data_IF_670970233406
#
_entry.id   IF_670970233406
#
_cell.length_a   1.000
_cell.length_b   1.000
_cell.length_c   1.000
_cell.angle_alpha   90.00
_cell.angle_beta   90.00
_cell.angle_gamma   90.00
#
_symmetry.space_group_name_H-M   'P 1'
#
loop_
_entity.id
_entity.type
_entity.pdbx_description
1 polymer ?
#
# COMPACT_ATOMS: atom_id res chain seq x y z
N UNK A 1 0.81 -14.86 -12.11
CA UNK A 1 1.66 -15.71 -11.16
C UNK A 1 2.87 -14.59 -10.82
N UNK A 2 2.78 -14.00 -10.09
CA UNK A 2 4.46 -13.09 -9.88
C UNK A 2 4.36 -12.41 -8.12
N UNK A 3 3.90 -13.67 -7.78
CA UNK A 3 4.38 -13.21 -5.98
C UNK A 3 5.40 -14.58 -5.09
N UNK A 4 6.22 -15.21 -5.83
CA UNK A 4 7.08 -16.10 -5.53
C UNK A 4 8.11 -15.67 -5.45
N UNK A 5 8.84 -14.97 -6.28
CA UNK A 5 9.99 -14.86 -6.45
C UNK A 5 10.79 -13.48 -5.31
N UNK A 6 9.99 -12.63 -4.66
CA UNK A 6 10.03 -11.62 -4.07
C UNK A 6 11.05 -12.11 -2.58
N UNK A 7 10.26 -13.01 -2.20
CA UNK A 7 10.29 -13.77 -0.99
C UNK A 7 11.69 -14.53 -0.90
N UNK A 8 12.17 -15.07 -1.69
CA UNK A 8 13.36 -15.99 -1.83
C UNK A 8 14.39 -14.88 -1.50
N UNK A 9 14.42 -13.71 -2.52
CA UNK A 9 15.54 -12.81 -2.83
C UNK A 9 15.94 -11.89 -1.77
N UNK A 10 14.91 -11.27 -0.81
CA UNK A 10 14.97 -10.56 0.69
C UNK A 10 15.42 -11.82 1.30
N UNK A 11 14.89 -13.20 1.41
CA UNK A 11 15.46 -14.19 2.54
C UNK A 11 17.25 -14.48 2.25
N UNK A 12 17.58 -14.40 1.12
CA UNK A 12 18.92 -14.66 0.64
C UNK A 12 19.73 -13.94 1.11
N UNK A 13 19.46 -12.20 0.37
CA UNK A 13 19.98 -11.16 0.75
C UNK A 13 20.33 -10.81 2.96
N UNK A 14 18.77 -11.32 3.66
CA UNK A 14 19.21 -11.53 5.27
C UNK A 14 20.48 -12.28 5.49
N UNK A 15 20.38 -13.54 5.18
CA UNK A 15 21.28 -14.83 5.59
C UNK A 15 22.65 -14.02 5.33
N UNK A 16 22.88 -13.52 3.77
CA UNK A 16 24.35 -12.92 3.87
C UNK A 16 25.11 -12.42 4.78
N UNK A 17 24.12 -11.12 4.69
CA UNK A 17 24.33 -10.19 5.60
C UNK A 17 24.86 -10.60 6.98
N UNK A 18 23.86 -11.25 7.28
CA UNK A 18 23.95 -12.16 8.66
C UNK A 18 24.97 -12.94 8.96
N UNK A 19 25.70 -13.38 7.51
CA UNK A 19 27.14 -14.58 7.43
C UNK A 19 27.78 -13.61 7.29
N UNK A 20 28.22 -12.63 6.87
CA UNK A 20 29.14 -11.13 7.21
C UNK A 20 29.21 -10.85 8.54
N UNK A 21 28.34 -10.49 9.25
CA UNK A 21 28.07 -10.23 10.42
C UNK A 21 28.91 -11.07 11.52
N UNK A 22 28.51 -12.28 11.26
CA UNK A 22 29.29 -13.11 11.97
C UNK A 22 30.74 -13.53 11.82
N UNK A 23 31.08 -13.24 10.55
CA UNK A 23 32.24 -13.58 10.05
C UNK A 23 33.24 -11.92 10.82
N UNK A 24 32.64 -10.94 10.65
CA UNK A 24 33.32 -9.47 10.80
C UNK A 24 33.58 -10.05 12.44
N UNK A 25 32.59 -10.37 13.22
CA UNK A 25 32.77 -10.64 14.66
C UNK A 25 33.53 -11.44 14.88
N UNK A 26 34.26 -12.66 13.85
CA UNK A 26 35.15 -13.61 14.79
C UNK A 26 36.42 -13.46 13.92
N UNK A 27 36.55 -12.47 13.46
CA UNK A 27 37.99 -11.28 13.23
C UNK A 27 37.43 -10.42 14.51
N UNK A 28 36.54 -9.55 14.93
CA UNK A 28 37.10 -8.50 15.98
C UNK A 28 36.53 -7.46 15.53
N UNK A 29 36.12 -7.47 13.99
CA UNK A 29 36.22 -6.33 13.20
C UNK A 29 34.73 -5.55 13.35
N UNK A 30 34.55 -4.53 14.19
CA UNK A 30 33.71 -3.98 15.05
C UNK A 30 33.15 -2.89 14.26
N UNK A 31 34.30 -2.14 13.33
CA UNK A 31 33.78 -0.97 12.47
C UNK A 31 32.80 -1.49 11.32
N UNK A 32 32.91 -2.81 10.57
CA UNK A 32 32.89 -3.76 9.88
C UNK A 32 31.25 -4.21 10.14
N UNK A 33 30.96 -4.51 11.77
CA UNK A 33 30.02 -5.11 12.15
C UNK A 33 29.02 -3.59 12.34
N UNK A 34 29.34 -3.06 12.30
CA UNK A 34 28.69 -1.07 12.13
C UNK A 34 28.01 -0.94 11.05
N UNK A 35 28.90 -1.00 10.15
CA UNK A 35 28.60 -0.55 8.98
C UNK A 35 27.35 -1.84 8.08
N UNK A 36 27.93 -2.96 8.43
CA UNK A 36 26.73 -4.35 7.99
C UNK A 36 25.67 -3.77 8.80
N UNK A 37 25.02 -3.38 10.06
CA UNK A 37 23.96 -3.03 10.65
C UNK A 37 23.48 -1.81 10.16
N UNK A 38 24.20 -0.53 9.77
CA UNK A 38 24.12 0.73 9.24
C UNK A 38 23.17 0.12 7.89
N UNK A 39 23.72 -0.47 7.08
CA UNK A 39 23.20 -0.83 5.36
C UNK A 39 21.90 -1.66 5.63
N UNK A 40 21.62 -2.42 6.92
CA UNK A 40 20.45 -3.15 6.83
C UNK A 40 19.53 -2.66 7.25
N UNK A 41 19.93 -1.49 8.01
CA UNK A 41 18.58 -0.51 8.24
C UNK A 41 17.77 0.33 7.53
N UNK A 42 19.04 1.04 6.57
CA UNK A 42 18.59 1.67 5.57
C UNK A 42 17.68 0.83 4.57
N UNK A 43 18.17 -0.22 4.64
CA UNK A 43 17.37 -0.79 2.99
C UNK A 43 15.47 -1.69 3.60
N UNK A 44 16.04 -1.85 5.23
CA UNK A 44 14.66 -1.94 6.05
C UNK A 44 13.56 -0.71 5.36
N UNK A 45 14.59 0.70 5.88
CA UNK A 45 13.77 2.00 5.94
C UNK A 45 13.21 2.27 3.98
N UNK A 46 14.06 1.89 3.18
CA UNK A 46 13.77 2.47 1.70
C UNK A 46 12.23 1.42 1.56
N UNK A 47 12.47 -0.01 1.92
CA UNK A 47 11.45 -1.35 1.81
C UNK A 47 10.31 -0.52 2.12
N UNK A 48 10.41 -0.23 3.93
CA UNK A 48 9.10 0.26 4.37
C UNK A 48 8.38 1.57 3.91
N UNK A 49 8.94 2.63 3.20
CA UNK A 49 8.63 4.14 2.48
C UNK A 49 8.38 3.69 1.09
N UNK A 50 8.51 2.38 0.21
CA UNK A 50 8.22 1.81 -0.77
C UNK A 50 7.34 1.17 -0.51
N UNK A 51 6.73 0.37 0.42
CA UNK A 51 5.39 -0.10 0.76
C UNK A 51 4.70 0.40 1.46
N UNK A 52 4.67 1.66 2.15
CA UNK A 52 3.94 2.78 2.45
C UNK A 52 3.11 3.25 0.70
N UNK A 53 4.57 4.07 0.17
CA UNK A 53 4.17 4.75 -1.06
C UNK A 53 3.48 3.79 -2.06
N UNK A 54 3.52 2.55 -2.33
CA UNK A 54 2.64 1.37 -2.69
C UNK A 54 1.37 1.37 -2.43
N UNK A 55 0.71 1.63 -0.75
CA UNK A 55 -0.35 1.37 -0.20
C UNK A 55 -0.77 2.53 -0.66
N UNK A 56 -0.20 3.74 -0.25
CA UNK A 56 -0.89 5.05 -0.52
C UNK A 56 -1.60 5.33 -2.43
N UNK A 57 -0.93 4.39 -2.78
CA UNK A 57 -0.84 4.91 -4.30
C UNK A 57 -2.27 3.76 -4.51
N UNK A 58 -2.12 3.06 -3.88
CA UNK A 58 -3.62 2.00 -4.28
C UNK A 58 -4.44 2.20 -3.79
N UNK A 59 -4.32 3.50 -2.36
CA UNK A 59 -5.57 4.15 -1.62
C UNK A 59 -6.50 5.33 -2.91
N UNK A 60 -5.38 6.00 -3.47
CA UNK A 60 -5.60 6.71 -4.52
C UNK A 60 -6.02 6.12 -5.67
N UNK A 61 -6.07 5.65 -6.15
CA UNK A 61 -6.50 4.12 -7.02
C UNK A 61 -8.15 4.10 -7.07
N UNK A 62 -8.28 3.66 -5.29
CA UNK A 62 -9.59 3.19 -5.40
C UNK A 62 -10.98 4.48 -5.08
N UNK A 63 -10.07 5.49 -4.63
CA UNK A 63 -10.68 6.73 -4.37
C UNK A 63 -11.27 7.05 -6.04
N UNK A 64 -10.09 7.45 -7.13
CA UNK A 64 -10.63 7.80 -8.29
C UNK A 64 -11.87 6.81 -9.00
N UNK A 65 -11.56 5.33 -8.62
CA UNK A 65 -12.62 4.63 -8.95
C UNK A 65 -13.92 4.86 -8.69
N UNK A 66 -14.13 5.19 -6.81
CA UNK A 66 -15.27 5.84 -6.19
C UNK A 66 -15.79 6.65 -6.75
N UNK A 67 -14.70 7.85 -7.19
CA UNK A 67 -15.53 9.31 -7.82
C UNK A 67 -16.15 8.89 -9.42
N UNK A 68 -15.42 7.78 -9.95
CA UNK A 68 -16.06 7.85 -11.40
C UNK A 68 -17.04 7.32 -11.15
N UNK A 69 -17.27 6.00 -10.45
CA UNK A 69 -18.56 5.55 -10.90
C UNK A 69 -19.87 6.05 -9.96
N UNK A 70 -19.39 7.36 -9.13
CA UNK A 70 -20.38 8.11 -8.32
C UNK A 70 -20.86 9.50 -9.63
N UNK A 71 -20.03 9.60 -10.38
CA UNK A 71 -20.16 10.54 -11.55
C UNK A 71 -21.26 9.74 -12.33
N UNK A 72 -21.03 8.37 -12.31
CA UNK A 72 -22.01 7.48 -13.68
C UNK A 72 -23.45 7.45 -12.37
N UNK A 73 -23.35 7.14 -11.54
CA UNK A 73 -24.48 6.61 -10.56
C UNK A 73 -25.30 8.29 -10.91
N UNK A 74 -24.51 9.18 -10.34
CA UNK A 74 -25.65 10.72 -10.98
C UNK A 74 -25.63 10.87 -12.02
N UNK A 75 -25.75 10.45 -13.01
CA UNK A 75 -25.68 11.01 -14.65
C UNK A 75 -27.40 9.83 -14.80
N UNK A 76 -26.89 8.45 -14.37
CA UNK A 76 -28.41 7.94 -13.67
C UNK A 76 -29.21 8.54 -13.73
N UNK A 77 -28.81 8.83 -12.33
CA UNK A 77 -29.92 9.25 -11.64
C UNK A 77 -30.44 10.46 -11.98
N UNK A 78 -29.99 11.13 -13.05
CA UNK A 78 -30.71 12.45 -13.63
C UNK A 78 -31.37 11.91 -15.39
N UNK A 79 -31.30 10.68 -15.49
CA UNK A 79 -31.86 10.38 -16.89
C UNK A 79 -32.76 9.46 -16.67
N UNK A 80 -32.89 8.98 -15.56
CA UNK A 80 -33.93 7.56 -14.83
C UNK A 80 -34.99 7.95 -15.02
N UNK A 81 -36.37 7.59 -15.57
CA UNK A 81 -37.59 7.98 -15.42
C UNK A 81 -38.59 6.95 -14.21
N UNK A 82 -37.71 5.81 -14.36
CA UNK A 82 -38.39 4.87 -13.17
C UNK A 82 -37.99 4.64 -11.69
N UNK A 83 -38.84 4.94 -10.66
CA UNK A 83 -38.96 5.56 -9.45
C UNK A 83 -37.99 4.28 -8.59
N UNK A 84 -38.53 3.08 -9.08
CA UNK A 84 -37.93 2.00 -8.81
C UNK A 84 -36.45 1.82 -8.45
N UNK A 85 -35.73 2.24 -10.09
CA UNK A 85 -34.26 1.94 -10.39
C UNK A 85 -33.85 3.47 -9.75
N UNK A 86 -34.22 4.45 -9.58
CA UNK A 86 -34.32 6.11 -8.94
C UNK A 86 -33.49 5.63 -7.46
N UNK A 87 -34.48 4.71 -6.44
CA UNK A 87 -34.57 4.27 -5.44
C UNK A 87 -32.89 3.37 -5.36
N UNK A 88 -33.17 2.18 -6.15
CA UNK A 88 -31.81 1.13 -6.09
C UNK A 88 -30.49 2.17 -6.63
N UNK A 89 -30.50 3.20 -7.65
CA UNK A 89 -29.39 3.98 -7.56
C UNK A 89 -29.16 4.75 -6.68
N UNK A 90 -29.98 5.16 -5.81
CA UNK A 90 -29.83 6.11 -4.30
C UNK A 90 -28.77 5.49 -3.29
N UNK A 91 -29.62 4.09 -3.23
CA UNK A 91 -28.68 3.19 -2.09
C UNK A 91 -27.32 2.88 -2.63
N UNK A 92 -27.17 3.01 -3.85
CA UNK A 92 -25.49 2.49 -4.41
C UNK A 92 -24.70 3.78 -4.41
N UNK A 93 -25.43 4.85 -4.67
CA UNK A 93 -24.93 6.04 -4.12
C UNK A 93 -24.12 6.64 -2.77
N UNK A 94 -25.15 5.57 -1.64
CA UNK A 94 -24.97 5.83 -0.23
C UNK A 94 -24.04 4.77 0.18
N UNK A 95 -23.76 4.08 -0.53
CA UNK A 95 -23.18 2.58 0.17
C UNK A 95 -21.30 3.26 -0.99
N UNK A 96 -21.18 3.98 -2.17
CA UNK A 96 -20.03 4.68 -2.63
C UNK A 96 -19.70 5.88 -1.87
N UNK A 97 -20.45 6.61 -1.10
CA UNK A 97 -19.83 7.80 -0.05
C UNK A 97 -19.84 6.71 0.84
N UNK A 98 -20.38 6.23 2.00
CA UNK A 98 -19.19 5.34 3.02
C UNK A 98 -17.72 4.66 2.47
N UNK A 99 -18.13 4.05 1.55
CA UNK A 99 -16.93 3.71 0.78
C UNK A 99 -15.44 4.64 0.72
N UNK A 100 -16.05 5.55 -0.15
CA UNK A 100 -14.82 7.11 -0.33
C UNK A 100 -14.24 7.67 1.46
N UNK A 101 -15.91 7.68 2.29
CA UNK A 101 -14.97 8.08 3.78
C UNK A 101 -13.84 7.43 3.93
N UNK A 102 -14.28 6.14 4.12
CA UNK A 102 -13.28 4.91 4.82
C UNK A 102 -11.64 5.41 4.30
N UNK A 103 -11.98 5.35 2.25
CA UNK A 103 -10.55 5.60 2.11
C UNK A 103 -9.45 6.40 2.19
N UNK A 104 -10.62 7.83 2.50
CA UNK A 104 -10.33 9.44 3.20
C UNK A 104 -9.75 8.79 4.58
N UNK A 105 -10.25 8.24 5.03
CA UNK A 105 -9.75 7.92 6.36
C UNK A 105 -8.20 7.70 6.22
N UNK A 106 -8.64 6.37 5.45
CA UNK A 106 -7.07 5.64 5.49
C UNK A 106 -6.07 7.17 4.78
N UNK A 107 -6.32 7.49 3.84
CA UNK A 107 -5.41 8.67 2.85
C UNK A 107 -4.93 9.45 4.23
N UNK A 108 -5.73 9.65 5.40
CA UNK A 108 -5.37 10.84 6.52
C UNK A 108 -4.10 10.12 7.23
N UNK A 109 -4.50 8.74 7.80
CA UNK A 109 -4.12 8.49 8.83
C UNK A 109 -2.77 7.78 8.14
N UNK A 110 -2.06 7.37 6.78
CA UNK A 110 -1.30 7.63 6.33
C UNK A 110 -0.31 8.30 6.03
N UNK A 111 -0.61 9.61 6.49
CA UNK A 111 -0.25 11.30 6.03
C UNK A 111 0.39 11.56 7.39
N UNK A 112 -0.19 10.80 9.04
CA UNK A 112 0.80 10.92 10.12
C UNK A 112 2.13 10.31 10.21
#
# INVERSE_FOLDING_TARGET
>A
MIHKHHKSFTQTWINDHLDLYNYAQSISDTEWQEEIIASMRRQDTLVQQELRRSARFELWRKFDSINLDMLELYHQLKTSQDEEQVEELRKKVWNLRLQRLEVVKQLHQGMK
#
